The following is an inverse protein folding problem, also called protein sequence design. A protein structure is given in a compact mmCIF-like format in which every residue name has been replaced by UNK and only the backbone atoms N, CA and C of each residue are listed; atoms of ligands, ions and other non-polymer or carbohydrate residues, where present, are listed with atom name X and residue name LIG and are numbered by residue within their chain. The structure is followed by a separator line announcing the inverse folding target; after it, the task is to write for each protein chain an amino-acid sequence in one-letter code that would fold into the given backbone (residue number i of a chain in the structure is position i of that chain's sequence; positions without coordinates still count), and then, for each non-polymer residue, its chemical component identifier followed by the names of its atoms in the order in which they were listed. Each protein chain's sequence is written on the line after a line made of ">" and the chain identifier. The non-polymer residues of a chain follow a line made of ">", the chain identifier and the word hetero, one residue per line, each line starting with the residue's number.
data_IF_289855369721
#
_entry.id   IF_289855369721
#
_cell.length_a   1.000
_cell.length_b   1.000
_cell.length_c   1.000
_cell.angle_alpha   90.00
_cell.angle_beta   90.00
_cell.angle_gamma   90.00
#
_symmetry.space_group_name_H-M   'P 1'
#
loop_
_entity.id
_entity.type
_entity.pdbx_description
1 polymer ?
#
# COMPACT_ATOMS: atom_id res chain seq x y z
N UNK A 1 20.20 -9.03 24.48
CA UNK A 1 19.60 -8.30 23.38
C UNK A 1 19.07 -7.29 23.06
N UNK A 2 19.16 -5.05 23.51
CA UNK A 2 18.65 -4.37 23.18
C UNK A 2 17.66 -3.77 22.13
N UNK A 3 16.59 -3.71 22.12
CA UNK A 3 15.20 -3.54 20.94
C UNK A 3 15.82 -2.73 19.82
N UNK A 4 17.14 -2.07 20.23
CA UNK A 4 17.83 -1.06 19.04
C UNK A 4 18.45 -1.89 17.95
N UNK A 5 18.89 -3.18 18.46
CA UNK A 5 19.76 -4.11 17.96
C UNK A 5 18.97 -4.98 16.73
N UNK A 6 17.93 -5.06 17.54
CA UNK A 6 16.64 -6.65 16.95
C UNK A 6 15.91 -5.64 15.57
N UNK A 7 15.48 -4.40 16.12
CA UNK A 7 15.14 -3.47 15.13
C UNK A 7 16.27 -2.99 13.84
N UNK A 8 17.42 -3.07 13.94
CA UNK A 8 18.48 -2.68 13.09
C UNK A 8 19.02 -4.09 12.38
N UNK A 9 18.68 -5.41 13.31
CA UNK A 9 18.42 -6.32 12.73
C UNK A 9 17.53 -6.85 11.65
N UNK A 10 16.27 -6.40 10.91
CA UNK A 10 15.41 -6.80 10.19
C UNK A 10 15.51 -6.45 9.21
N UNK A 11 15.66 -7.09 7.95
CA UNK A 11 16.23 -7.63 6.54
C UNK A 11 14.65 -7.22 5.89
N UNK A 12 15.03 -7.04 4.34
CA UNK A 12 14.19 -6.99 3.57
C UNK A 12 13.65 -8.49 3.48
N UNK A 13 14.06 -9.14 3.83
CA UNK A 13 13.60 -11.34 3.44
C UNK A 13 12.28 -10.87 4.50
N UNK A 14 13.13 -10.90 6.26
CA UNK A 14 12.08 -10.85 7.37
C UNK A 14 10.63 -9.88 7.08
N UNK A 15 10.62 -8.69 6.49
CA UNK A 15 9.57 -8.18 6.08
C UNK A 15 8.88 -8.41 5.12
N UNK A 16 9.01 -9.05 3.73
CA UNK A 16 9.05 -10.20 2.77
C UNK A 16 8.18 -11.41 3.48
N UNK A 17 8.57 -12.20 4.65
CA UNK A 17 8.05 -13.11 5.60
C UNK A 17 7.15 -12.67 6.14
N UNK A 18 7.08 -11.72 6.92
CA UNK A 18 6.04 -10.59 7.41
C UNK A 18 4.53 -10.73 7.01
N UNK A 19 4.85 -10.15 5.24
CA UNK A 19 3.53 -9.76 5.24
C UNK A 19 3.61 -11.28 4.24
N UNK A 20 4.25 -12.02 3.79
CA UNK A 20 3.33 -13.72 2.95
C UNK A 20 2.86 -14.15 4.56
N UNK A 21 3.02 -14.29 5.41
CA UNK A 21 2.20 -14.67 7.18
C UNK A 21 0.86 -13.93 7.01
N UNK A 22 1.48 -12.51 6.62
CA UNK A 22 -0.29 -11.75 6.77
C UNK A 22 -1.36 -12.02 5.68
N UNK A 23 -0.70 -12.57 4.24
CA UNK A 23 -1.70 -13.24 3.45
C UNK A 23 -2.14 -14.48 3.67
N UNK A 24 -1.26 -15.25 4.01
CA UNK A 24 -1.70 -16.97 4.56
C UNK A 24 -2.79 -16.42 5.64
N UNK A 25 -2.75 -15.80 6.93
CA UNK A 25 -3.43 -15.59 7.72
C UNK A 25 -5.08 -14.84 6.90
N UNK A 26 -4.71 -14.37 6.44
CA UNK A 26 -6.27 -13.86 5.77
C UNK A 26 -6.36 -14.84 4.95
N UNK A 27 -6.48 -15.34 4.09
CA UNK A 27 -6.46 -16.97 3.11
C UNK A 27 -6.97 -17.56 3.95
N UNK A 28 -6.66 -18.02 5.05
CA UNK A 28 -7.30 -18.83 5.74
C UNK A 28 -8.36 -18.26 6.62
N UNK A 29 -8.46 -17.24 6.72
CA UNK A 29 -9.83 -16.57 7.80
C UNK A 29 -10.55 -16.72 6.52
N UNK A 30 -10.92 -16.21 5.21
CA UNK A 30 -11.87 -15.76 4.32
C UNK A 30 -12.22 -16.77 3.41
N UNK A 31 -11.50 -17.66 3.56
CA UNK A 31 -11.29 -19.16 2.29
C UNK A 31 -11.36 -18.31 1.40
N UNK A 32 -10.58 -17.87 0.70
CA UNK A 32 -10.05 -16.71 -0.32
C UNK A 32 -8.63 -17.30 -1.16
N UNK A 33 -9.30 -17.79 -2.29
CA UNK A 33 -8.33 -18.80 -2.97
C UNK A 33 -7.06 -18.11 -3.76
N UNK A 34 -7.01 -16.69 -3.46
CA UNK A 34 -5.67 -16.04 -3.77
C UNK A 34 -5.52 -14.40 -3.42
N UNK A 35 -4.68 -14.27 -2.70
CA UNK A 35 -3.95 -12.85 -2.74
C UNK A 35 -2.98 -12.44 -3.63
N UNK A 36 -2.69 -12.11 -4.97
CA UNK A 36 -1.91 -11.63 -5.58
C UNK A 36 -1.27 -10.38 -5.61
N UNK A 37 -2.12 -9.51 -5.29
CA UNK A 37 -1.80 -7.58 -5.73
C UNK A 37 -1.64 -7.05 -3.77
N UNK A 38 -0.51 -6.81 -3.67
CA UNK A 38 0.11 -6.19 -2.42
C UNK A 38 0.21 -4.60 -2.82
N UNK A 39 -0.37 -3.33 -2.16
CA UNK A 39 -0.01 -1.76 -1.99
C UNK A 39 0.77 -1.66 -0.50
N UNK A 40 1.71 -1.36 -1.02
CA UNK A 40 2.40 -0.66 0.24
C UNK A 40 1.90 0.98 0.25
N UNK A 41 1.76 1.83 0.93
CA UNK A 41 1.95 3.11 1.29
C UNK A 41 3.13 3.64 1.64
N UNK A 42 4.07 3.95 1.30
CA UNK A 42 5.54 4.81 2.07
C UNK A 42 6.15 5.78 1.67
N UNK A 43 6.50 6.37 2.23
CA UNK A 43 7.43 8.08 2.03
C UNK A 43 8.50 7.39 0.85
N UNK A 44 8.72 8.50 0.08
CA UNK A 44 10.23 8.45 -1.27
C UNK A 44 11.47 7.57 -0.36
N UNK A 45 11.67 8.04 1.11
CA UNK A 45 13.00 7.76 1.32
C UNK A 45 13.11 6.39 1.81
N UNK A 46 11.59 5.79 1.62
CA UNK A 46 11.99 3.97 1.76
C UNK A 46 11.53 3.31 0.35
N UNK A 47 11.83 4.36 -0.76
CA UNK A 47 11.56 3.73 -2.48
C UNK A 47 12.81 2.21 -2.31
N UNK A 48 14.12 2.64 -1.89
CA UNK A 48 15.30 1.28 -1.85
C UNK A 48 15.14 0.33 -1.62
N UNK A 49 13.92 0.40 -0.16
CA UNK A 49 13.62 -0.84 0.35
C UNK A 49 13.07 -1.56 -0.30
N UNK A 50 11.24 -0.78 -0.81
CA UNK A 50 10.35 -1.46 -1.63
C UNK A 50 10.57 -2.07 -3.12
N UNK A 51 11.39 -1.54 -3.75
CA UNK A 51 12.40 -2.19 -4.82
C UNK A 51 12.58 -3.21 -4.23
N UNK A 52 13.89 -3.73 -3.50
CA UNK A 52 14.20 -4.99 -2.95
C UNK A 52 13.03 -6.07 -2.67
N UNK A 53 12.10 -5.82 -1.75
CA UNK A 53 10.61 -6.23 -1.47
C UNK A 53 10.01 -6.78 -2.73
N UNK A 54 9.47 -5.86 -3.18
CA UNK A 54 9.14 -6.32 -4.47
C UNK A 54 9.96 -7.12 -5.40
N UNK A 55 10.78 -7.18 -5.71
CA UNK A 55 11.96 -8.45 -6.39
C UNK A 55 11.42 -9.71 -5.49
N UNK A 56 11.49 -9.26 -4.08
CA UNK A 56 11.85 -10.81 -3.41
C UNK A 56 10.11 -11.43 -3.28
N UNK A 57 9.30 -10.22 -3.13
CA UNK A 57 7.68 -10.78 -3.46
C UNK A 57 7.33 -11.69 -4.32
N UNK A 58 7.81 -10.98 -5.71
CA UNK A 58 7.93 -11.25 -7.13
C UNK A 58 8.51 -12.86 -7.18
N UNK A 59 9.38 -12.74 -6.97
CA UNK A 59 10.39 -13.55 -7.71
C UNK A 59 10.25 -15.35 -6.94
N UNK A 60 9.89 -15.08 -4.85
CA UNK A 60 9.94 -16.48 -3.91
C UNK A 60 8.51 -16.27 -4.13
N UNK A 61 7.36 -15.87 -4.15
CA UNK A 61 5.98 -15.77 -3.79
C UNK A 61 4.87 -15.50 -5.01
N UNK A 62 5.32 -15.21 -6.02
CA UNK A 62 4.38 -14.68 -7.07
C UNK A 62 3.43 -13.70 -6.79
N UNK A 63 3.84 -12.66 -6.00
CA UNK A 63 3.31 -11.88 -5.62
C UNK A 63 3.52 -10.50 -6.18
N UNK A 64 2.27 -9.66 -6.89
CA UNK A 64 2.89 -8.73 -7.27
C UNK A 64 2.71 -7.48 -5.99
N UNK A 65 3.98 -6.75 -6.08
CA UNK A 65 3.84 -5.56 -5.48
C UNK A 65 4.11 -3.80 -5.76
N UNK A 66 2.91 -3.21 -5.46
CA UNK A 66 2.92 -1.79 -5.55
C UNK A 66 3.34 -0.71 -4.60
N UNK A 67 3.80 0.28 -4.97
CA UNK A 67 3.80 1.20 -3.86
C UNK A 67 4.05 2.59 -4.82
N UNK A 68 4.29 3.98 -3.54
CA UNK A 68 3.88 5.15 -3.79
C UNK A 68 4.81 5.61 -5.39
N UNK A 69 5.81 4.99 -5.71
CA UNK A 69 6.87 5.06 -6.60
C UNK A 69 5.91 4.57 -8.16
N UNK A 70 4.94 3.40 -8.18
CA UNK A 70 4.68 3.22 -9.50
C UNK A 70 2.91 4.26 -9.66
N UNK A 71 3.31 4.98 -8.72
CA UNK A 71 1.37 5.45 -8.74
C UNK A 71 2.27 6.97 -9.02
N UNK A 72 2.87 7.51 -8.92
CA UNK A 72 3.91 8.70 -8.67
C UNK A 72 4.09 8.62 -10.41
N UNK A 73 5.16 7.70 -10.80
CA UNK A 73 5.23 7.51 -11.99
C UNK A 73 4.03 7.36 -12.96
N UNK A 74 2.85 7.02 -12.89
CA UNK A 74 1.38 7.13 -13.06
C UNK A 74 0.69 8.92 -13.33
N UNK A 75 1.06 9.44 -12.28
CA UNK A 75 0.57 10.63 -11.77
C UNK A 75 1.06 11.95 -13.00
N UNK A 76 2.42 11.41 -12.83
CA UNK A 76 3.19 12.39 -13.44
C UNK A 76 3.22 12.07 -15.43
N UNK A 77 3.27 10.83 -15.48
CA UNK A 77 3.04 10.82 -17.06
C UNK A 77 1.77 10.99 -17.84
N UNK A 78 0.13 10.76 -16.64
CA UNK A 78 -0.95 11.17 -17.39
C UNK A 78 -0.99 12.71 -17.29
N UNK A 79 -0.81 13.52 -16.08
CA UNK A 79 -0.90 14.75 -16.27
C UNK A 79 0.35 15.54 -15.74
N UNK A 80 1.48 15.22 -15.94
CA UNK A 80 2.73 16.09 -16.27
C UNK A 80 2.45 17.05 -16.57
N UNK A 81 1.70 17.63 -17.64
CA UNK A 81 1.12 18.63 -18.54
C UNK A 81 0.43 19.98 -17.68
N UNK A 82 -0.25 19.27 -16.33
CA UNK A 82 -1.04 20.23 -15.45
C UNK A 82 -0.43 20.98 -14.64
N UNK A 83 -0.36 22.38 -15.03
CA UNK A 83 -0.54 23.32 -13.94
C UNK A 83 -0.13 23.29 -12.42
N UNK A 84 -1.69 22.99 -12.09
CA UNK A 84 -1.68 22.53 -10.72
C UNK A 84 -1.18 21.27 -10.50
N UNK A 85 -0.13 20.40 -11.12
CA UNK A 85 -0.31 18.94 -10.53
C UNK A 85 1.26 19.49 -9.73
N UNK A 86 1.94 20.04 -9.91
CA UNK A 86 3.37 20.77 -9.55
C UNK A 86 3.24 21.25 -7.81
N UNK A 87 2.16 22.00 -7.43
CA UNK A 87 1.80 22.83 -5.81
C UNK A 87 1.24 21.67 -5.17
N UNK A 88 0.04 20.66 -5.70
CA UNK A 88 -0.81 19.36 -5.33
C UNK A 88 -0.32 18.11 -5.53
N UNK A 89 0.61 17.93 -5.81
CA UNK A 89 1.12 16.15 -5.89
C UNK A 89 1.40 15.32 -4.84
N UNK A 90 2.04 15.93 -3.92
CA UNK A 90 1.69 15.14 -2.23
C UNK A 90 0.59 14.66 -2.34
N UNK A 91 -0.29 16.08 -2.12
CA UNK A 91 -1.67 15.97 -1.56
C UNK A 91 -2.75 14.47 -2.53
N UNK A 92 -2.20 14.91 -3.85
CA UNK A 92 -3.01 14.58 -4.64
C UNK A 92 -2.50 12.41 -4.23
N UNK A 93 -1.17 12.53 -4.40
CA UNK A 93 -0.59 11.16 -4.61
C UNK A 93 -1.04 10.39 -3.17
N UNK A 94 -0.99 11.00 -1.82
CA UNK A 94 -1.78 10.86 -0.23
C UNK A 94 -3.13 10.35 -0.34
N UNK A 95 -3.82 11.40 -1.21
CA UNK A 95 -5.30 11.24 -1.68
C UNK A 95 -5.78 10.06 -2.14
N UNK A 96 -4.70 9.42 -3.26
CA UNK A 96 -5.26 8.27 -4.25
C UNK A 96 -4.43 7.12 -3.34
N UNK A 97 -3.19 7.02 -2.51
CA UNK A 97 -3.15 6.09 -1.48
C UNK A 97 -4.08 5.97 -0.47
N UNK A 98 -4.71 6.99 0.20
CA UNK A 98 -5.77 6.34 1.15
C UNK A 98 -6.80 5.68 0.58
N UNK A 99 -7.00 6.04 -0.83
CA UNK A 99 -8.20 5.83 -1.22
C UNK A 99 -8.17 4.59 -1.69
N UNK A 100 -7.05 4.49 -2.33
CA UNK A 100 -6.87 2.27 -2.68
C UNK A 100 -6.32 1.24 -1.09
N UNK A 101 -5.74 2.03 -0.27
CA UNK A 101 -6.42 1.64 1.51
C UNK A 101 -7.26 1.15 1.61
N UNK A 102 -8.61 2.49 1.70
CA UNK A 102 -9.64 2.51 2.04
C UNK A 102 -10.43 1.33 1.21
N UNK A 103 -10.10 0.98 -0.27
CA UNK A 103 -10.63 0.05 -0.83
C UNK A 103 -10.38 -1.22 -0.52
N UNK A 104 -9.05 -1.70 0.05
CA UNK A 104 -8.13 -2.68 -0.38
C UNK A 104 -9.48 -3.69 0.40
N UNK A 105 -9.10 -4.90 0.32
CA UNK A 105 -9.77 -6.21 0.77
C UNK A 105 -9.37 -5.80 2.53
N UNK A 106 -8.05 -6.14 2.84
CA UNK A 106 -7.31 -6.17 3.89
C UNK A 106 -6.32 -5.10 3.44
N UNK A 107 -6.34 -4.12 4.94
CA UNK A 107 -5.92 -3.18 5.50
C UNK A 107 -4.62 -3.27 6.81
N UNK A 108 -3.45 -3.59 7.04
CA UNK A 108 -2.48 -3.80 8.07
C UNK A 108 -2.21 -2.23 8.02
N UNK A 109 -2.25 -1.62 9.54
CA UNK A 109 -2.18 -0.30 9.88
C UNK A 109 -0.80 -0.13 10.22
N UNK A 110 -0.23 1.12 10.41
CA UNK A 110 0.73 1.61 11.50
C UNK A 110 0.10 2.42 12.54
N UNK A 111 0.13 1.12 13.80
CA UNK A 111 -0.94 1.94 14.81
C UNK A 111 -0.66 3.59 15.69
N UNK A 112 0.47 4.16 15.31
CA UNK A 112 0.91 5.57 15.64
C UNK A 112 0.68 6.10 14.68
N UNK A 113 0.32 5.72 13.25
CA UNK A 113 0.06 6.54 12.38
C UNK A 113 -0.90 7.18 12.28
N UNK A 114 -1.47 8.49 12.44
CA UNK A 114 -2.47 9.36 12.28
C UNK A 114 -3.22 9.34 10.92
N UNK A 115 -2.85 9.32 10.15
CA UNK A 115 -2.83 8.90 8.18
C UNK A 115 -3.39 7.32 8.34
N UNK A 116 -2.51 6.31 9.15
CA UNK A 116 -3.33 5.03 9.20
C UNK A 116 -4.59 4.98 9.92
N UNK A 117 -5.17 5.74 11.01
CA UNK A 117 -5.75 5.99 11.43
C UNK A 117 -7.24 6.75 10.97
N UNK A 118 -6.82 7.44 9.86
CA UNK A 118 -8.01 7.96 8.84
C UNK A 118 -8.55 7.23 8.08
N UNK A 119 -7.44 6.64 7.36
CA UNK A 119 -7.83 5.26 6.44
C UNK A 119 -8.82 4.04 7.21
N UNK A 120 -8.30 3.38 8.20
CA UNK A 120 -9.38 2.82 9.68
C UNK A 120 -10.78 3.76 9.50
N UNK A 121 -10.94 4.81 9.70
CA UNK A 121 -12.00 5.48 10.12
C UNK A 121 -13.14 5.81 8.72
N UNK A 122 -12.26 5.54 7.92
CA UNK A 122 -13.04 5.99 6.30
C UNK A 122 -13.50 4.72 5.72
N UNK A 123 -12.93 3.61 6.15
CA UNK A 123 -13.32 2.30 5.75
C UNK A 123 -14.47 1.64 6.76
N UNK A 124 -14.48 2.20 7.76
CA UNK A 124 -16.02 1.74 8.72
C UNK A 124 -16.83 2.64 8.04
N UNK A 125 -16.75 3.71 7.21
CA UNK A 125 -17.99 4.45 6.65
C UNK A 125 -18.14 4.09 5.48
N UNK A 126 -17.65 3.45 4.50
CA UNK A 126 -17.52 3.07 2.92
C UNK A 126 -18.60 2.39 3.22
N UNK A 127 -18.71 1.18 4.10
CA UNK A 127 -19.83 0.51 4.50
C UNK A 127 -21.43 1.25 4.03
N UNK A 128 -21.22 2.30 4.38
CA UNK A 128 -22.19 3.65 4.12
C UNK A 128 -22.52 3.98 2.59
N UNK A 129 -21.16 4.32 2.09
CA UNK A 129 -21.74 5.33 0.83
C UNK A 129 -20.75 4.83 -0.25
N UNK A 130 -21.55 4.26 -1.38
CA UNK A 130 -21.07 3.85 -2.51
C UNK A 130 -20.95 4.62 -3.93
N UNK A 131 -20.83 5.90 -3.87
CA UNK A 131 -20.51 6.62 -5.06
C UNK A 131 -19.47 6.81 -6.05
N UNK A 132 -18.31 6.38 -5.22
CA UNK A 132 -16.88 6.46 -5.89
C UNK A 132 -16.12 5.54 -6.55
N UNK A 133 -16.80 4.25 -6.65
CA UNK A 133 -16.48 2.76 -7.39
C UNK A 133 -17.19 2.76 -8.80
N UNK A 134 -17.81 3.85 -9.05
CA UNK A 134 -18.60 3.97 -10.62
C UNK A 134 -17.26 4.44 -11.40
N UNK A 135 -16.51 5.50 -10.38
CA UNK A 135 -15.39 6.36 -11.11
C UNK A 135 -14.34 5.29 -11.90
N UNK A 136 -13.80 4.37 -10.82
CA UNK A 136 -13.30 4.16 -11.18
C UNK A 136 -12.83 2.06 -11.94
N UNK A 137 -14.42 1.65 -12.17
CA UNK A 137 -14.82 1.21 -13.12
C UNK A 137 -14.13 0.57 -14.40
N UNK A 138 -13.95 1.71 -14.63
CA UNK A 138 -13.73 2.19 -16.48
C UNK A 138 -12.33 2.50 -16.54
N UNK A 139 -11.55 2.02 -15.79
CA UNK A 139 -10.12 1.94 -16.33
C UNK A 139 -9.53 1.09 -15.96
#
# INVERSE_FOLDING_TARGET
>A
MKLCDKIRSITPDDVSDGIIRGIDDVINRCNCNVIHNVYIASPPSQYPLMTKLQQILHNRHNVTMHYGKHLHDYILHNFGQCSWLRQNFNDILSTIEMQLCINSKVFYRATASSWSNNVVMLRQRQLFDRPFLSLIKNL
#
